data_IF_806570864204
#
_entry.id   IF_806570864204
#
_cell.length_a   1.000
_cell.length_b   1.000
_cell.length_c   1.000
_cell.angle_alpha   90.00
_cell.angle_beta   90.00
_cell.angle_gamma   90.00
#
_symmetry.space_group_name_H-M   'P 1'
#
loop_
_entity.id
_entity.type
_entity.pdbx_description
1 polymer ?
#
# COMPACT_ATOMS: atom_id res chain seq x y z
N UNK A 1 -29.26 -37.22 -1.55
CA UNK A 1 -28.15 -36.31 -0.51
C UNK A 1 -26.94 -35.61 -0.60
N UNK A 2 -27.79 -34.22 -1.36
CA UNK A 2 -26.07 -33.58 -1.78
C UNK A 2 -25.22 -33.11 -0.80
N UNK A 3 -24.21 -34.09 -0.66
CA UNK A 3 -23.05 -33.35 0.26
C UNK A 3 -22.72 -31.39 -0.23
N UNK A 4 -22.76 -30.55 0.31
CA UNK A 4 -22.67 -29.48 0.10
C UNK A 4 -21.03 -29.65 -0.02
N UNK A 5 -20.25 -29.24 -0.81
CA UNK A 5 -19.08 -28.87 -1.24
C UNK A 5 -18.80 -27.17 -0.56
N UNK A 6 -18.34 -27.43 1.04
CA UNK A 6 -17.47 -26.00 1.18
C UNK A 6 -16.99 -25.50 0.25
N UNK A 7 -16.85 -24.62 -0.26
CA UNK A 7 -15.74 -23.57 -0.52
C UNK A 7 -15.62 -22.93 0.39
N UNK A 8 -13.72 -22.89 0.18
CA UNK A 8 -13.29 -22.31 1.04
C UNK A 8 -13.24 -20.34 1.32
N UNK A 9 -13.82 -19.71 1.60
CA UNK A 9 -13.88 -18.75 1.30
C UNK A 9 -12.66 -17.55 1.21
N UNK A 10 -12.51 -17.42 0.05
CA UNK A 10 -11.75 -16.67 -0.01
C UNK A 10 -11.88 -15.20 0.66
N UNK A 11 -11.26 -15.50 1.44
CA UNK A 11 -10.89 -14.11 2.05
C UNK A 11 -10.15 -13.18 1.00
N UNK A 12 -10.82 -11.74 1.16
CA UNK A 12 -10.22 -10.72 0.32
C UNK A 12 -9.05 -10.63 0.33
N UNK A 13 -7.75 -11.15 -0.29
CA UNK A 13 -6.65 -10.40 -0.72
C UNK A 13 -6.84 -9.08 -0.97
N UNK A 14 -6.16 -8.19 -0.26
CA UNK A 14 -6.39 -6.62 -0.84
C UNK A 14 -5.54 -6.93 -1.94
N UNK A 15 -6.19 -5.85 -2.98
CA UNK A 15 -6.07 -6.04 -4.35
C UNK A 15 -4.92 -5.02 -4.49
N UNK A 16 -3.73 -5.17 -5.16
CA UNK A 16 -2.62 -4.18 -4.88
C UNK A 16 -2.69 -2.74 -5.01
N UNK A 17 -3.84 -3.00 -6.28
CA UNK A 17 -4.50 -1.46 -6.46
C UNK A 17 -4.70 -0.76 -5.59
N UNK A 18 -5.75 -1.99 -4.64
CA UNK A 18 -6.16 -0.67 -3.21
C UNK A 18 -4.87 -0.30 -2.25
N UNK A 19 -3.88 -1.26 -2.29
CA UNK A 19 -3.02 -0.79 -1.49
C UNK A 19 -2.38 0.62 -2.06
N UNK A 20 -1.68 0.56 -3.17
CA UNK A 20 -1.17 1.84 -3.27
C UNK A 20 -2.20 2.82 -3.48
N UNK A 21 -3.57 2.61 -3.80
CA UNK A 21 -4.52 3.71 -3.36
C UNK A 21 -4.43 4.70 -1.96
N UNK A 22 -4.41 3.59 -0.59
CA UNK A 22 -4.28 3.46 0.26
C UNK A 22 -3.08 4.48 0.65
N UNK A 23 -1.60 3.59 -0.14
CA UNK A 23 -0.45 4.98 -0.12
C UNK A 23 -0.32 5.90 -0.30
N UNK A 24 -0.90 6.34 -1.58
CA UNK A 24 -1.31 7.85 -1.90
C UNK A 24 -1.97 8.87 -1.15
N UNK A 25 -3.29 8.02 -0.74
CA UNK A 25 -4.11 8.79 0.13
C UNK A 25 -3.16 9.27 1.30
N UNK A 26 -1.97 7.78 2.07
CA UNK A 26 -1.62 8.48 3.00
C UNK A 26 -0.73 9.55 2.79
N UNK A 27 -0.28 9.51 1.62
CA UNK A 27 1.10 10.64 1.22
C UNK A 27 0.76 12.22 1.26
N UNK A 28 -0.69 11.94 0.76
CA UNK A 28 -1.65 13.33 0.70
C UNK A 28 -1.87 13.76 2.08
N UNK A 29 -2.29 12.95 2.72
CA UNK A 29 -3.11 13.02 4.02
C UNK A 29 -2.15 14.05 5.16
N UNK A 30 -0.93 13.16 5.28
CA UNK A 30 -0.32 13.42 6.41
C UNK A 30 1.24 14.35 5.89
N UNK A 31 1.63 14.34 4.49
CA UNK A 31 2.69 14.80 4.61
C UNK A 31 2.41 15.83 3.11
N UNK A 32 0.74 16.09 2.92
CA UNK A 32 0.59 16.68 1.86
C UNK A 32 1.41 16.74 0.20
N UNK A 33 2.21 15.14 0.06
CA UNK A 33 2.45 15.06 -1.50
C UNK A 33 1.97 14.11 -2.13
N UNK A 34 1.51 15.11 -3.63
CA UNK A 34 1.52 14.42 -4.48
C UNK A 34 1.61 13.40 -5.31
N UNK A 35 1.56 12.42 -5.67
CA UNK A 35 1.91 10.89 -6.21
C UNK A 35 2.18 11.22 -7.68
N UNK A 36 3.52 11.34 -7.77
CA UNK A 36 3.74 11.35 -9.26
C UNK A 36 3.93 10.19 -10.27
N UNK A 37 4.69 9.19 -9.60
CA UNK A 37 4.48 7.66 -9.73
C UNK A 37 4.91 7.25 -8.57
N UNK A 38 4.05 5.91 -8.39
CA UNK A 38 4.39 4.68 -7.85
C UNK A 38 4.53 3.88 -8.36
N UNK A 39 5.80 3.04 -7.95
CA UNK A 39 5.97 1.57 -8.52
C UNK A 39 6.40 0.60 -7.21
N UNK A 40 5.81 -0.42 -7.16
CA UNK A 40 5.49 -1.63 -6.15
C UNK A 40 6.49 -2.52 -6.31
N UNK A 41 7.56 -2.14 -5.39
CA UNK A 41 8.68 -3.43 -5.46
C UNK A 41 8.55 -4.36 -4.79
N UNK A 42 7.80 -4.65 -3.62
CA UNK A 42 8.03 -5.66 -2.59
C UNK A 42 6.12 -5.65 -1.84
N UNK A 43 5.52 -6.19 -2.25
CA UNK A 43 4.26 -6.24 -1.01
C UNK A 43 4.09 -7.66 -0.48
N UNK A 44 3.77 -7.38 0.91
CA UNK A 44 3.68 -8.37 2.18
C UNK A 44 2.94 -8.70 2.90
N UNK A 45 1.61 -7.67 2.69
CA UNK A 45 0.75 -7.80 3.07
C UNK A 45 -0.55 -8.91 2.80
N UNK A 46 -1.04 -9.67 3.64
CA UNK A 46 -1.54 -10.74 3.60
C UNK A 46 -2.94 -10.40 3.62
N UNK A 47 -3.57 -11.60 3.50
CA UNK A 47 -5.26 -11.50 3.44
C UNK A 47 -6.09 -11.10 4.43
N UNK A 48 -5.36 -10.75 5.56
CA UNK A 48 -6.28 -10.23 6.88
C UNK A 48 -5.50 -8.72 6.83
N UNK A 49 -4.73 -8.09 6.10
CA UNK A 49 -4.40 -6.54 5.41
C UNK A 49 -2.97 -6.11 6.83
N UNK A 50 -2.53 -7.19 7.22
CA UNK A 50 -1.12 -6.97 7.58
C UNK A 50 -0.33 -7.27 7.08
N UNK A 51 0.99 -5.92 7.12
CA UNK A 51 2.44 -6.29 6.32
C UNK A 51 2.87 -5.31 5.85
N UNK A 52 3.95 -5.06 4.70
CA UNK A 52 4.53 -4.04 4.28
C UNK A 52 4.37 -3.83 3.22
N UNK A 53 3.72 -2.98 2.24
CA UNK A 53 3.95 -2.37 0.64
C UNK A 53 5.40 -1.34 0.81
N UNK A 54 6.19 -2.01 -0.30
CA UNK A 54 7.52 -1.55 -0.18
C UNK A 54 7.47 -0.72 -1.64
N UNK A 55 7.41 0.66 -2.14
CA UNK A 55 7.79 1.04 -3.26
C UNK A 55 8.85 2.00 -3.72
N UNK A 56 9.26 2.21 -4.63
CA UNK A 56 9.75 3.40 -5.10
C UNK A 56 8.52 3.86 -6.07
N UNK A 57 9.31 5.47 -5.39
CA UNK A 57 8.26 6.57 -5.89
C UNK A 57 8.44 8.14 -6.14
N UNK A 58 7.78 8.81 -7.10
CA UNK A 58 8.16 10.30 -7.06
C UNK A 58 6.95 11.25 -6.49
N UNK A 59 7.24 12.18 -6.06
CA UNK A 59 6.01 12.90 -4.92
C UNK A 59 6.42 13.98 -5.35
N UNK A 60 5.27 15.50 -5.27
CA UNK A 60 5.63 16.80 -5.91
C UNK A 60 5.14 17.03 -4.25
N UNK A 61 5.66 18.21 -3.54
CA UNK A 61 5.36 19.11 -2.91
C UNK A 61 5.65 20.32 -3.41
N UNK A 62 4.49 21.37 -3.40
CA UNK A 62 4.97 22.80 -4.22
C UNK A 62 5.37 22.72 -5.41
N UNK A 63 4.89 21.74 -6.18
CA UNK A 63 5.53 21.52 -7.69
C UNK A 63 7.20 21.12 -7.53
N UNK A 64 7.49 20.93 -6.66
CA UNK A 64 8.98 20.42 -6.45
C UNK A 64 9.13 19.02 -6.64
N UNK A 65 9.53 17.65 -7.32
CA UNK A 65 9.34 16.63 -7.44
C UNK A 65 10.99 16.23 -6.52
N UNK A 66 10.39 14.91 -6.23
CA UNK A 66 11.23 14.60 -5.54
C UNK A 66 11.56 12.58 -5.50
N UNK A 67 12.41 12.10 -5.32
CA UNK A 67 12.51 10.40 -5.51
C UNK A 67 12.67 10.05 -4.67
N UNK A 68 11.60 8.73 -4.12
CA UNK A 68 12.07 7.89 -2.75
C UNK A 68 11.81 6.32 -2.92
N UNK A 69 12.40 5.90 -1.91
CA UNK A 69 11.64 4.58 -1.48
C UNK A 69 11.01 4.59 -0.20
N UNK A 70 10.14 4.26 0.10
CA UNK A 70 9.01 3.86 1.26
C UNK A 70 8.55 2.87 1.04
N UNK A 71 8.69 2.71 2.49
CA UNK A 71 7.54 1.29 3.09
C UNK A 71 6.61 1.81 4.17
N UNK A 72 5.66 1.19 3.58
CA UNK A 72 3.99 1.65 3.94
C UNK A 72 3.71 0.05 5.30
N UNK A 73 3.42 0.37 6.19
CA UNK A 73 2.91 -1.10 7.28
C UNK A 73 1.75 -0.74 7.46
N UNK A 74 1.07 -2.11 7.18
CA UNK A 74 -0.32 -2.26 7.56
C UNK A 74 -0.85 -2.98 8.45
N UNK A 75 -1.31 -2.64 9.12
CA UNK A 75 -1.94 -3.44 10.49
C UNK A 75 -3.48 -3.25 10.26
N UNK A 76 -4.55 -4.37 10.01
CA UNK A 76 -5.40 -4.38 9.94
C UNK A 76 -6.45 -3.59 8.94
N UNK A 77 -6.04 -3.66 7.82
CA UNK A 77 -5.89 -2.94 6.39
C UNK A 77 -5.36 -1.36 6.88
N UNK A 78 -4.97 -0.79 7.91
CA UNK A 78 -4.48 0.90 7.72
C UNK A 78 -3.09 0.65 7.82
N UNK A 79 -2.61 1.89 7.39
CA UNK A 79 -1.16 2.16 7.46
C UNK A 79 -0.75 3.14 8.76
N UNK A 80 0.01 2.44 9.24
CA UNK A 80 0.40 2.66 10.79
C UNK A 80 1.63 3.18 11.28
N UNK A 81 2.35 3.13 9.98
CA UNK A 81 3.50 3.66 9.97
C UNK A 81 4.06 3.91 8.90
N UNK A 82 5.12 4.54 8.14
CA UNK A 82 5.37 4.91 6.61
C UNK A 82 7.26 5.06 7.26
N UNK A 83 7.97 4.21 6.83
CA UNK A 83 9.39 4.40 6.75
C UNK A 83 9.85 5.04 5.22
N UNK A 84 10.98 5.52 4.85
CA UNK A 84 11.49 6.36 3.87
C UNK A 84 12.87 6.81 3.58
N UNK A 85 13.68 6.43 2.68
CA UNK A 85 14.94 6.95 2.58
C UNK A 85 15.11 7.59 0.94
N UNK A 86 15.95 8.82 0.32
CA UNK A 86 15.94 9.49 -0.07
C UNK A 86 16.86 8.16 -1.35
N UNK A 87 16.45 8.78 -2.54
CA UNK A 87 16.86 7.97 -4.16
C UNK A 87 18.20 8.05 -4.64
#
# INVERSE_FOLDING_TARGET
MSKSKKVPGKGNIMDEDVLIEKAEAYLKEMYDEDTVSMNVTENTVNEEGNGILSVECVVSVDGEESAWFKDFHFENEEIVEMSYEER
#
